data_IF_296273135115
#
_entry.id   IF_296273135115
#
_cell.length_a   1.000
_cell.length_b   1.000
_cell.length_c   1.000
_cell.angle_alpha   90.00
_cell.angle_beta   90.00
_cell.angle_gamma   90.00
#
_symmetry.space_group_name_H-M   'P 1'
#
loop_
_entity.id
_entity.type
_entity.pdbx_description
1 polymer ?
#
# COMPACT_ATOMS: atom_id res chain seq x y z
N UNK A 1 -6.63 -16.89 1.14
CA UNK A 1 -6.46 -15.88 2.10
C UNK A 1 -5.87 -14.89 1.04
N UNK A 2 -4.60 -15.16 0.20
CA UNK A 2 -4.26 -14.55 -0.41
C UNK A 2 -4.93 -13.97 -1.80
N UNK A 3 -6.23 -14.01 -1.99
CA UNK A 3 -6.95 -12.95 -3.00
C UNK A 3 -7.57 -12.06 -1.84
N UNK A 4 -7.76 -11.92 -0.35
CA UNK A 4 -7.96 -10.47 0.14
C UNK A 4 -6.62 -9.58 -0.03
N UNK A 5 -5.12 -10.05 0.02
CA UNK A 5 -4.25 -9.55 0.50
C UNK A 5 -4.06 -8.98 -1.02
N UNK A 6 -4.16 -9.78 -2.50
CA UNK A 6 -4.02 -8.83 -3.34
C UNK A 6 -5.52 -7.72 -4.04
N UNK A 7 -6.62 -8.28 -3.41
CA UNK A 7 -7.47 -6.66 -3.40
C UNK A 7 -7.14 -5.87 -2.29
N UNK A 8 -6.38 -5.69 -1.45
CA UNK A 8 -6.17 -4.67 -0.58
C UNK A 8 -4.89 -4.04 -1.26
N UNK A 9 -3.77 -4.59 -1.70
CA UNK A 9 -2.56 -3.72 -2.09
C UNK A 9 -3.37 -3.50 -3.57
N UNK A 10 -3.81 -3.96 -4.43
CA UNK A 10 -4.93 -3.19 -5.36
C UNK A 10 -5.48 -1.87 -5.02
N UNK A 11 -6.75 -1.81 -4.33
CA UNK A 11 -6.98 -0.72 -3.62
C UNK A 11 -6.11 0.03 -2.85
N UNK A 12 -4.87 -0.10 -2.04
CA UNK A 12 -4.03 0.66 -1.81
C UNK A 12 -3.22 1.32 -2.55
N UNK A 13 -3.27 0.83 -3.92
CA UNK A 13 -2.54 1.82 -5.03
C UNK A 13 -3.56 3.07 -5.61
N UNK A 14 -4.36 2.91 -5.87
CA UNK A 14 -5.17 4.01 -5.66
C UNK A 14 -5.53 5.05 -4.50
N UNK A 15 -5.56 4.83 -3.32
CA UNK A 15 -4.76 5.65 -2.41
C UNK A 15 -3.40 6.11 -2.16
N UNK A 16 -2.68 5.44 -2.74
CA UNK A 16 -1.16 5.81 -2.77
C UNK A 16 -1.06 7.37 -3.86
N UNK A 17 -1.75 6.94 -4.47
CA UNK A 17 -1.80 8.26 -5.35
C UNK A 17 -2.95 9.82 -4.53
N UNK A 18 -3.09 9.72 -3.97
CA UNK A 18 -3.58 10.80 -2.92
C UNK A 18 -2.65 11.40 -1.72
N UNK A 19 -1.93 12.66 -2.05
CA UNK A 19 -1.18 12.90 -1.46
C UNK A 19 -0.86 13.42 0.37
N UNK A 20 -2.79 13.50 0.53
CA UNK A 20 -2.76 13.46 1.95
C UNK A 20 -3.06 12.50 3.09
N UNK A 21 -2.94 11.46 2.26
CA UNK A 21 -2.73 9.89 3.22
C UNK A 21 -1.39 9.82 3.52
N UNK A 22 -1.03 9.40 4.67
CA UNK A 22 0.26 9.19 5.26
C UNK A 22 0.28 7.24 5.01
N UNK A 23 1.37 6.55 4.73
CA UNK A 23 1.52 5.39 4.62
C UNK A 23 0.61 4.54 5.85
N UNK A 24 0.60 4.72 7.15
CA UNK A 24 -0.15 4.27 7.85
C UNK A 24 -1.73 4.61 8.13
N UNK A 25 -1.86 5.87 7.65
CA UNK A 25 -3.62 5.76 6.98
C UNK A 25 -3.80 5.06 5.58
N UNK A 26 -3.21 5.26 5.01
CA UNK A 26 -3.73 3.77 4.15
C UNK A 26 -3.92 2.40 4.22
N UNK A 27 -2.74 2.04 5.20
CA UNK A 27 -2.36 0.59 5.69
C UNK A 27 -4.26 0.54 6.34
N UNK A 28 -4.03 1.23 7.41
CA UNK A 28 -5.75 1.45 8.14
C UNK A 28 -6.69 1.06 7.03
N UNK A 29 -6.77 2.42 6.11
CA UNK A 29 -8.18 1.96 5.08
C UNK A 29 -8.39 0.81 4.44
N UNK A 30 -6.84 -0.07 3.95
CA UNK A 30 -6.91 -1.17 3.52
C UNK A 30 -7.13 -2.12 4.39
N UNK A 31 -7.48 -2.22 5.49
CA UNK A 31 -7.85 -3.15 6.37
C UNK A 31 -6.58 -3.94 7.38
N UNK A 32 -5.39 -3.23 7.54
CA UNK A 32 -4.62 -4.13 7.67
C UNK A 32 -4.06 -3.01 9.39
N UNK A 33 -4.07 -4.07 10.39
CA UNK A 33 -4.01 -3.58 12.41
C UNK A 33 -2.37 -3.07 12.20
N UNK A 34 -1.61 -3.45 11.27
CA UNK A 34 -0.38 -3.50 11.37
C UNK A 34 0.42 -2.88 9.79
N UNK A 35 1.21 -1.62 10.03
CA UNK A 35 1.77 -0.74 8.70
C UNK A 35 2.44 -1.91 8.20
N UNK A 36 3.51 -2.48 8.93
CA UNK A 36 4.59 -3.15 8.85
C UNK A 36 4.52 -4.35 8.29
N UNK A 37 3.34 -4.86 8.18
CA UNK A 37 3.12 -6.19 7.35
C UNK A 37 1.82 -5.79 6.10
N UNK A 38 1.47 -4.33 6.20
CA UNK A 38 1.18 -3.72 4.75
C UNK A 38 2.08 -3.64 3.96
N UNK A 39 3.25 -2.80 4.26
CA UNK A 39 4.65 -2.40 4.18
C UNK A 39 5.37 -3.92 3.03
N UNK A 40 5.42 -4.59 3.99
CA UNK A 40 5.79 -6.30 3.66
C UNK A 40 4.95 -6.78 2.33
N UNK A 41 3.77 -7.12 2.74
CA UNK A 41 2.89 -7.61 1.31
C UNK A 41 2.82 -6.77 0.19
N UNK A 42 2.99 -5.40 0.15
CA UNK A 42 2.98 -4.74 -0.86
C UNK A 42 4.34 -4.92 -1.77
N UNK A 43 5.50 -4.37 -0.70
CA UNK A 43 6.99 -4.80 -1.79
C UNK A 43 7.22 -6.22 -2.24
N UNK A 44 6.18 -7.43 -1.38
CA UNK A 44 6.35 -8.53 -2.14
C UNK A 44 5.70 -8.81 -2.91
N UNK A 45 4.43 -8.12 -3.57
CA UNK A 45 3.57 -8.09 -4.88
C UNK A 45 4.07 -6.80 -5.73
N UNK A 46 4.42 -5.81 -5.19
CA UNK A 46 4.41 -4.98 -6.03
C UNK A 46 6.17 -4.49 -6.80
N UNK A 47 6.86 -5.28 -5.77
CA UNK A 47 8.57 -5.42 -6.14
C UNK A 47 8.97 -3.91 -5.13
N UNK A 48 8.45 -2.96 -5.01
CA UNK A 48 8.99 -1.63 -4.23
C UNK A 48 7.85 -1.42 -3.10
N UNK A 49 8.28 -0.72 -1.95
CA UNK A 49 7.67 -0.25 -0.74
C UNK A 49 6.46 0.69 -1.23
N UNK A 50 6.04 1.06 -0.42
CA UNK A 50 4.46 2.32 -0.99
C UNK A 50 4.73 3.30 -1.00
N UNK A 51 5.79 3.60 0.01
CA UNK A 51 6.49 5.14 -0.07
C UNK A 51 7.18 4.96 -1.76
N UNK A 52 8.02 4.25 -2.15
CA UNK A 52 9.31 4.08 -3.19
C UNK A 52 7.97 4.25 -4.35
N UNK A 53 7.00 3.91 -3.97
CA UNK A 53 5.60 3.37 -5.65
C UNK A 53 5.04 4.95 -5.75
N UNK A 54 4.97 5.53 -4.27
CA UNK A 54 4.08 7.23 -4.04
C UNK A 54 5.32 8.46 -5.33
N UNK A 55 6.43 7.46 -4.67
CA UNK A 55 7.75 9.04 -5.16
C UNK A 55 7.67 8.68 -6.73
N UNK A 56 8.07 7.03 -7.45
CA UNK A 56 8.18 6.91 -8.95
C UNK A 56 7.20 7.21 -9.49
N UNK A 57 5.95 7.32 -8.87
CA UNK A 57 4.92 7.79 -9.72
C UNK A 57 4.60 9.32 -10.03
N UNK A 58 5.52 10.23 -9.31
CA UNK A 58 5.73 11.54 -9.64
C UNK A 58 7.01 12.59 -10.49
N UNK A 59 7.27 11.21 -11.02
CA UNK A 59 8.20 11.02 -12.39
C UNK A 59 7.64 10.85 -13.80
#
# INVERSE_FOLDING_TARGET
>A
FDYLIHYRITMSKALLHDNNLSIQGISEAVGYKNANNFIRNFKKLVGETPHQYRINWKV
#
